data_IF_593064910686
#
_entry.id   IF_593064910686
#
_cell.length_a   1.000
_cell.length_b   1.000
_cell.length_c   1.000
_cell.angle_alpha   90.00
_cell.angle_beta   90.00
_cell.angle_gamma   90.00
#
_symmetry.space_group_name_H-M   'P 1'
#
loop_
_entity.id
_entity.type
_entity.pdbx_description
1 polymer ?
#
# COMPACT_ATOMS: atom_id res chain seq x y z
N UNK A 1 -7.12 -6.64 17.75
CA UNK A 1 -6.49 -5.88 16.71
C UNK A 1 -6.15 -4.76 16.77
N UNK A 2 -4.49 -4.62 16.55
CA UNK A 2 -4.02 -3.28 16.66
C UNK A 2 -4.21 -2.47 15.52
N UNK A 3 -4.64 -1.38 15.55
CA UNK A 3 -4.65 -0.37 14.25
C UNK A 3 -3.20 0.41 13.88
N UNK A 4 -3.08 -0.28 13.07
CA UNK A 4 -1.46 0.16 12.49
C UNK A 4 -1.53 2.29 12.70
N UNK A 5 -0.86 2.79 13.05
CA UNK A 5 -0.30 4.01 13.05
C UNK A 5 -0.45 4.51 11.95
N UNK A 6 -1.56 4.95 11.74
CA UNK A 6 -1.15 6.26 9.77
C UNK A 6 -1.38 7.26 10.06
N UNK A 7 -1.22 8.07 11.05
CA UNK A 7 -1.17 9.71 11.16
C UNK A 7 -0.21 10.44 10.44
N UNK A 8 1.15 10.04 10.28
CA UNK A 8 1.91 10.54 9.39
C UNK A 8 2.30 9.87 7.64
N UNK A 9 0.82 9.10 7.52
CA UNK A 9 1.49 8.34 6.62
C UNK A 9 1.02 9.38 4.99
N UNK A 10 2.15 9.63 4.48
CA UNK A 10 2.28 10.02 3.23
C UNK A 10 2.13 9.22 1.96
N UNK A 11 0.28 9.31 1.72
CA UNK A 11 -0.14 8.53 0.44
C UNK A 11 0.45 9.24 -0.78
N UNK A 12 0.90 8.44 -1.98
CA UNK A 12 1.04 8.65 -3.12
C UNK A 12 0.69 7.87 -3.69
N UNK A 13 -0.32 8.67 -4.82
CA UNK A 13 -1.30 7.74 -5.76
C UNK A 13 -0.38 7.38 -6.66
N UNK A 14 -0.54 5.57 -7.15
CA UNK A 14 0.68 5.46 -8.55
C UNK A 14 0.18 5.77 -9.66
N UNK A 15 1.07 6.32 -10.42
CA UNK A 15 1.01 6.44 -11.86
C UNK A 15 0.38 5.71 -12.95
N UNK A 16 -0.22 4.63 -12.63
CA UNK A 16 -1.30 3.56 -13.19
C UNK A 16 -2.13 3.46 -12.88
N UNK A 17 -2.90 4.54 -12.01
CA UNK A 17 -3.80 4.77 -11.79
C UNK A 17 -4.48 5.98 -13.06
N UNK A 18 -4.67 5.80 -13.91
CA UNK A 18 -5.65 6.63 -15.03
C UNK A 18 -7.46 6.96 -15.05
N UNK A 19 -7.60 7.35 -16.17
CA UNK A 19 -9.25 7.56 -16.11
C UNK A 19 -10.15 6.46 -15.34
N UNK A 20 -9.75 4.97 -14.84
CA UNK A 20 -10.42 3.50 -14.81
C UNK A 20 -10.58 3.84 -13.45
N UNK A 21 -10.73 2.73 -12.77
CA UNK A 21 -11.37 2.36 -12.18
C UNK A 21 -10.46 1.62 -10.61
N UNK A 22 -8.84 1.45 -11.03
CA UNK A 22 -8.45 0.75 -10.11
C UNK A 22 -7.40 1.46 -9.59
N UNK A 23 -7.43 2.52 -8.80
CA UNK A 23 -6.40 3.67 -8.56
C UNK A 23 -6.54 3.11 -7.00
N UNK A 24 -4.81 2.74 -6.71
CA UNK A 24 -4.30 2.91 -5.84
C UNK A 24 -3.53 3.94 -5.15
N UNK A 25 -3.48 4.01 -3.62
CA UNK A 25 -2.30 4.68 -3.19
C UNK A 25 -0.89 4.25 -1.71
N UNK A 26 -0.09 4.42 -1.89
CA UNK A 26 0.90 3.63 -1.15
C UNK A 26 1.71 4.78 -0.11
N UNK A 27 1.87 4.41 0.80
CA UNK A 27 3.15 5.25 1.97
C UNK A 27 4.17 4.81 2.02
N UNK A 28 5.05 4.64 1.71
CA UNK A 28 6.45 4.26 2.26
C UNK A 28 7.46 4.87 3.01
N UNK A 29 6.78 5.87 4.01
CA UNK A 29 7.32 6.74 4.30
C UNK A 29 7.35 6.65 6.58
N UNK A 30 6.77 5.69 6.40
CA UNK A 30 6.48 5.09 8.00
C UNK A 30 8.02 4.04 8.28
N UNK A 31 7.96 4.23 9.32
CA UNK A 31 9.30 3.12 9.33
C UNK A 31 8.92 1.85 9.73
N UNK A 32 8.04 1.46 9.99
CA UNK A 32 7.81 -0.21 10.21
C UNK A 32 6.90 -0.51 9.23
N UNK A 33 5.97 -0.07 8.68
CA UNK A 33 4.91 -0.06 8.12
C UNK A 33 5.15 0.13 6.63
N UNK A 34 4.55 -0.32 4.94
CA UNK A 34 3.88 -0.32 3.82
C UNK A 34 2.07 -0.01 3.72
N UNK A 35 1.98 1.19 3.98
CA UNK A 35 0.20 0.67 4.12
C UNK A 35 -0.04 1.16 2.60
N UNK A 36 -1.44 0.33 1.99
CA UNK A 36 -1.63 0.60 0.69
C UNK A 36 -3.52 1.04 0.96
N UNK A 37 -3.89 1.92 0.42
CA UNK A 37 -5.38 2.17 0.33
C UNK A 37 -6.04 2.06 -1.05
N UNK A 38 -7.47 2.41 -1.40
CA UNK A 38 -7.95 2.63 -2.20
C UNK A 38 -8.04 4.11 -2.56
N UNK A 39 -7.71 4.65 -3.67
CA UNK A 39 -7.98 6.06 -3.74
C UNK A 39 -9.35 6.58 -3.49
N UNK A 40 -10.44 5.45 -4.12
CA UNK A 40 -11.15 6.05 -4.43
C UNK A 40 -12.58 5.74 -2.87
N UNK A 41 -11.69 5.02 -1.41
CA UNK A 41 -12.22 5.19 -0.72
C UNK A 41 -10.89 5.66 0.83
N UNK A 42 -10.27 6.59 0.61
CA UNK A 42 -9.43 6.98 2.00
C UNK A 42 -9.88 6.99 3.00
N UNK A 43 -10.92 7.02 3.73
CA UNK A 43 -11.00 6.43 4.74
C UNK A 43 -11.80 4.79 4.94
N UNK A 44 -11.23 3.83 3.95
CA UNK A 44 -11.64 2.79 4.00
C UNK A 44 -10.79 2.04 4.67
N UNK A 45 -10.76 0.83 4.85
CA UNK A 45 -9.95 -0.30 5.16
C UNK A 45 -8.31 -0.25 4.57
N UNK A 46 -7.22 -0.25 5.26
CA UNK A 46 -5.80 -0.23 4.81
C UNK A 46 -5.39 -1.33 4.75
N UNK A 47 -4.85 -1.66 3.84
CA UNK A 47 -3.83 -2.82 4.00
C UNK A 47 -2.64 -2.65 4.24
N UNK A 48 -1.64 -2.95 5.67
CA UNK A 48 -0.26 -2.95 6.45
C UNK A 48 0.62 -4.05 6.46
N UNK A 49 1.61 -3.90 5.81
CA UNK A 49 2.74 -4.87 5.32
C UNK A 49 3.90 -4.44 6.42
N UNK A 50 4.68 -5.03 6.95
CA UNK A 50 6.19 -4.90 7.17
C UNK A 50 6.81 -5.19 5.91
N UNK A 51 8.16 -3.74 5.93
CA UNK A 51 9.09 -3.40 4.60
C UNK A 51 9.42 -5.47 4.46
N UNK A 52 9.87 -5.90 5.26
CA UNK A 52 10.14 -7.38 4.50
C UNK A 52 9.01 -8.17 4.10
N UNK A 53 7.62 -7.75 4.67
CA UNK A 53 6.79 -8.84 3.92
C UNK A 53 6.31 -8.25 2.56
N UNK A 54 6.55 -6.88 2.16
CA UNK A 54 6.41 -5.91 1.33
C UNK A 54 6.91 -6.54 0.11
N UNK A 55 8.58 -6.54 0.52
CA UNK A 55 9.95 -6.88 -0.43
C UNK A 55 9.73 -8.97 -1.09
N UNK A 56 9.23 -9.29 0.00
CA UNK A 56 8.98 -10.35 -0.75
C UNK A 56 7.93 -10.93 -1.23
N UNK A 57 6.45 -10.23 -1.40
CA UNK A 57 5.44 -9.69 -2.02
C UNK A 57 5.96 -9.36 -3.84
N UNK A 58 6.94 -8.54 -3.39
CA UNK A 58 7.28 -7.65 -4.77
C UNK A 58 8.04 -8.64 -5.52
N UNK A 59 9.10 -9.39 -4.47
CA UNK A 59 9.68 -10.40 -5.80
C UNK A 59 9.17 -11.72 -6.08
N UNK A 60 8.26 -12.25 -5.13
CA UNK A 60 7.09 -13.49 -5.75
C UNK A 60 6.20 -12.76 -7.31
N UNK A 61 5.62 -11.66 -7.26
CA UNK A 61 5.31 -11.03 -8.77
C UNK A 61 6.39 -11.03 -9.42
N UNK A 62 7.70 -10.74 -9.36
CA UNK A 62 8.30 -10.66 -10.40
C UNK A 62 9.14 -11.96 -10.59
N UNK A 63 8.48 -12.99 -10.00
CA UNK A 63 9.27 -14.40 -10.20
C UNK A 63 7.98 -15.20 -10.90
N UNK A 64 6.68 -14.46 -10.92
CA UNK A 64 5.76 -15.43 -10.90
C UNK A 64 5.20 -16.24 -10.50
N UNK A 65 5.53 -16.41 -9.35
CA UNK A 65 5.06 -17.18 -7.58
C UNK A 65 4.18 -17.18 -7.22
N UNK A 66 3.27 -15.93 -7.43
CA UNK A 66 2.38 -14.84 -7.06
C UNK A 66 1.23 -14.72 -8.00
#
# INVERSE_FOLDING_TARGET
>A
MISPNLSDAEFRKSSYSGTGNDCVEVATNLPDLIAIRDSKDPSGPVLAFSPTAWNNFLTGIRNGEI
#
